data_IF_541429129911
#
_entry.id   IF_541429129911
#
_cell.length_a   1.000
_cell.length_b   1.000
_cell.length_c   1.000
_cell.angle_alpha   90.00
_cell.angle_beta   90.00
_cell.angle_gamma   90.00
#
_symmetry.space_group_name_H-M   'P 1'
#
loop_
_entity.id
_entity.type
_entity.pdbx_description
1 polymer ?
#
# COMPACT_ATOMS: atom_id res chain seq x y z
N UNK A 1 -46.46 -54.38 -36.93
CA UNK A 1 -46.08 -54.68 -37.83
C UNK A 1 -44.01 -53.98 -37.70
N UNK A 2 -43.31 -54.60 -37.72
CA UNK A 2 -42.13 -54.58 -37.49
C UNK A 2 -41.28 -53.52 -36.55
N UNK A 3 -40.92 -53.52 -35.66
CA UNK A 3 -39.86 -52.95 -34.86
C UNK A 3 -38.44 -52.66 -36.00
N UNK A 4 -37.94 -51.39 -35.52
CA UNK A 4 -36.49 -51.55 -35.45
C UNK A 4 -35.92 -50.38 -34.05
N UNK A 5 -34.70 -51.52 -33.14
CA UNK A 5 -34.14 -50.87 -32.36
C UNK A 5 -33.06 -50.19 -33.20
N UNK A 6 -32.34 -49.06 -32.81
CA UNK A 6 -31.08 -48.30 -33.26
C UNK A 6 -30.40 -48.25 -31.69
N UNK A 7 -29.12 -48.97 -31.44
CA UNK A 7 -28.54 -48.49 -30.77
C UNK A 7 -27.66 -47.51 -30.80
N UNK A 8 -26.98 -46.96 -29.75
CA UNK A 8 -26.79 -45.36 -30.10
C UNK A 8 -25.23 -45.54 -29.01
N UNK A 9 -24.21 -45.80 -29.09
CA UNK A 9 -22.59 -46.07 -28.37
C UNK A 9 -22.74 -44.89 -28.07
N UNK A 10 -22.16 -44.70 -26.88
CA UNK A 10 -21.66 -43.62 -26.51
C UNK A 10 -20.35 -44.07 -25.99
N UNK A 11 -19.88 -42.87 -26.67
CA UNK A 11 -18.22 -42.59 -26.90
C UNK A 11 -17.57 -41.86 -25.64
N UNK A 12 -17.00 -42.11 -24.53
CA UNK A 12 -16.62 -41.65 -23.57
C UNK A 12 -15.42 -41.39 -23.87
N UNK A 13 -14.89 -40.01 -24.19
CA UNK A 13 -13.91 -39.84 -24.97
C UNK A 13 -12.97 -39.28 -22.99
N UNK A 14 -12.30 -39.58 -22.95
CA UNK A 14 -10.91 -39.19 -21.86
C UNK A 14 -10.23 -38.63 -21.85
N UNK A 15 -9.95 -37.10 -21.43
CA UNK A 15 -9.11 -36.58 -21.97
C UNK A 15 -7.69 -36.95 -20.54
N UNK A 16 -7.19 -37.24 -21.54
CA UNK A 16 -5.73 -37.68 -21.01
C UNK A 16 -5.27 -36.12 -20.74
N UNK A 17 -4.80 -35.55 -19.62
CA UNK A 17 -3.77 -34.52 -19.79
C UNK A 17 -2.47 -34.88 -19.17
N UNK A 18 -1.90 -34.97 -20.08
CA UNK A 18 -0.06 -35.10 -19.77
C UNK A 18 0.29 -34.39 -18.85
N UNK A 19 0.66 -33.87 -17.80
CA UNK A 19 2.01 -33.06 -17.06
C UNK A 19 2.96 -33.10 -17.99
N UNK A 20 3.41 -32.80 -18.18
CA UNK A 20 4.91 -32.27 -19.37
C UNK A 20 5.89 -31.94 -17.87
N UNK A 21 6.67 -32.91 -17.17
CA UNK A 21 7.46 -32.63 -16.09
C UNK A 21 8.89 -32.20 -17.62
N UNK A 22 9.16 -30.85 -17.14
CA UNK A 22 10.63 -30.42 -17.75
C UNK A 22 11.40 -30.64 -16.21
N UNK A 23 12.08 -31.76 -17.09
CA UNK A 23 13.61 -32.15 -16.59
C UNK A 23 14.97 -31.13 -16.35
N UNK A 24 15.49 -30.96 -15.55
CA UNK A 24 16.14 -29.78 -15.51
C UNK A 24 17.94 -30.68 -16.45
N UNK A 25 18.35 -30.55 -17.18
CA UNK A 25 19.68 -31.09 -17.57
C UNK A 25 20.85 -30.17 -16.87
N UNK A 26 21.48 -31.29 -15.87
CA UNK A 26 22.80 -30.87 -15.72
C UNK A 26 23.47 -30.82 -16.12
N UNK A 27 24.16 -29.56 -15.99
CA UNK A 27 25.87 -29.50 -16.87
C UNK A 27 26.78 -29.12 -15.97
N UNK A 28 27.83 -30.91 -16.79
CA UNK A 28 28.42 -31.04 -15.30
C UNK A 28 30.04 -30.40 -15.39
N UNK A 29 30.09 -29.16 -16.35
CA UNK A 29 31.18 -28.76 -16.37
C UNK A 29 31.39 -27.42 -15.32
N UNK A 30 31.26 -27.23 -13.68
CA UNK A 30 31.59 -26.10 -13.20
C UNK A 30 32.22 -26.51 -11.99
N UNK A 31 33.61 -26.81 -12.54
CA UNK A 31 34.95 -26.79 -11.24
C UNK A 31 34.85 -25.85 -10.05
N UNK A 32 34.36 -25.75 -9.12
CA UNK A 32 34.60 -24.94 -7.83
C UNK A 32 35.94 -25.37 -7.27
N UNK A 33 37.14 -24.28 -7.42
CA UNK A 33 38.04 -24.90 -6.42
C UNK A 33 38.02 -24.01 -5.16
N UNK A 34 38.29 -24.77 -4.11
CA UNK A 34 38.17 -24.68 -3.00
C UNK A 34 39.40 -23.70 -2.56
N UNK A 35 39.81 -22.62 -2.55
CA UNK A 35 41.04 -21.98 -1.97
C UNK A 35 39.96 -20.61 -0.85
N UNK A 36 39.67 -21.02 0.06
CA UNK A 36 40.16 -19.96 1.57
C UNK A 36 40.13 -21.12 2.75
N UNK A 37 41.45 -21.07 2.87
CA UNK A 37 41.71 -21.12 4.85
C UNK A 37 42.05 -19.38 4.90
N UNK A 38 40.71 -19.22 6.08
CA UNK A 38 41.28 -17.92 6.64
C UNK A 38 42.73 -18.40 8.07
N UNK A 39 43.63 -17.74 7.40
CA UNK A 39 44.73 -17.13 8.58
C UNK A 39 44.28 -16.88 9.97
N UNK A 40 44.33 -17.12 11.08
CA UNK A 40 43.98 -16.94 12.60
C UNK A 40 45.13 -15.77 12.80
N UNK A 41 44.49 -14.65 13.02
CA UNK A 41 45.30 -13.35 13.79
C UNK A 41 45.60 -13.80 14.99
N UNK A 42 46.93 -12.81 14.60
CA UNK A 42 48.45 -13.58 15.95
C UNK A 42 47.50 -12.54 17.20
N UNK A 43 47.51 -13.15 18.61
CA UNK A 43 47.13 -12.66 20.00
C UNK A 43 47.59 -11.45 20.47
N UNK A 44 46.22 -10.59 20.65
CA UNK A 44 46.81 -9.60 21.01
C UNK A 44 47.36 -9.10 22.67
N UNK A 45 48.43 -8.06 22.89
CA UNK A 45 48.49 -8.01 24.14
C UNK A 45 47.58 -7.48 25.01
N UNK A 46 47.91 -7.88 26.12
CA UNK A 46 46.76 -7.98 27.72
C UNK A 46 46.81 -6.05 27.71
N UNK A 47 45.85 -5.84 27.81
CA UNK A 47 46.32 -4.01 28.59
C UNK A 47 46.38 -4.17 29.95
N UNK A 48 47.21 -2.96 30.22
CA UNK A 48 47.94 -2.52 31.58
C UNK A 48 46.33 -2.58 32.57
N UNK A 49 46.68 -2.76 33.89
CA UNK A 49 45.59 -2.24 34.67
C UNK A 49 45.00 -0.83 34.72
N UNK A 50 44.16 -0.64 34.70
CA UNK A 50 43.66 1.07 35.39
C UNK A 50 43.97 1.18 36.73
N UNK A 51 44.12 2.84 36.70
CA UNK A 51 44.42 3.65 37.80
C UNK A 51 43.12 3.70 38.93
N UNK A 52 42.93 3.81 39.56
CA UNK A 52 42.26 3.76 41.02
C UNK A 52 41.33 5.42 40.76
N UNK A 53 39.92 5.01 41.00
CA UNK A 53 39.20 5.92 41.40
C UNK A 53 39.49 7.42 42.02
N UNK A 54 39.78 8.74 41.42
CA UNK A 54 39.95 9.93 42.31
C UNK A 54 38.28 9.96 42.91
N UNK A 55 38.45 10.49 44.07
CA UNK A 55 37.15 11.11 45.04
C UNK A 55 36.55 11.95 44.10
N UNK A 56 35.23 12.13 44.11
CA UNK A 56 33.65 12.42 43.66
C UNK A 56 34.03 13.70 44.31
N UNK A 57 33.93 14.80 42.78
CA UNK A 57 33.61 16.38 43.75
C UNK A 57 31.79 16.72 44.08
N UNK A 58 31.69 17.34 44.81
CA UNK A 58 30.59 17.57 45.76
C UNK A 58 29.72 17.93 44.84
N UNK A 59 28.21 17.86 45.52
CA UNK A 59 27.13 18.26 44.46
C UNK A 59 27.15 19.57 44.02
N UNK A 60 27.26 20.29 43.13
CA UNK A 60 26.75 21.35 42.75
C UNK A 60 25.29 21.91 43.58
N UNK A 61 24.90 22.99 43.30
CA UNK A 61 23.80 23.22 43.69
C UNK A 61 22.59 23.67 42.35
N UNK A 62 21.36 22.98 43.19
CA UNK A 62 20.24 22.90 42.15
C UNK A 62 20.47 24.04 41.38
N UNK A 63 19.60 24.41 39.89
CA UNK A 63 20.12 25.29 39.11
C UNK A 63 18.58 25.59 39.51
N UNK A 64 18.12 26.83 39.44
CA UNK A 64 16.61 27.59 39.63
C UNK A 64 16.09 27.02 38.69
N UNK A 65 14.42 26.95 38.79
CA UNK A 65 13.74 26.83 37.31
C UNK A 65 13.92 27.88 36.08
N UNK A 66 14.31 27.14 35.44
CA UNK A 66 14.23 27.88 34.01
C UNK A 66 12.50 28.55 33.71
N UNK A 67 12.82 29.90 33.15
CA UNK A 67 11.21 30.22 32.83
C UNK A 67 10.72 29.60 31.31
N UNK A 68 9.40 28.85 31.16
CA UNK A 68 8.87 27.81 30.51
C UNK A 68 9.09 28.26 29.21
N UNK A 69 9.96 27.97 27.93
CA UNK A 69 10.20 28.29 26.59
C UNK A 69 8.61 28.98 26.35
N UNK A 70 8.99 29.82 25.46
CA UNK A 70 8.29 30.79 25.06
C UNK A 70 7.94 30.58 23.77
N UNK A 71 6.77 30.39 22.82
CA UNK A 71 6.92 29.61 21.44
C UNK A 71 7.53 30.05 20.02
N UNK A 72 8.53 29.85 19.77
CA UNK A 72 9.35 29.72 18.47
C UNK A 72 8.36 30.63 17.40
N UNK A 73 8.79 31.82 16.91
CA UNK A 73 7.75 32.31 16.08
C UNK A 73 7.83 31.51 14.76
N UNK A 74 8.34 30.56 14.51
CA UNK A 74 8.12 29.86 13.10
C UNK A 74 7.44 28.18 13.23
N UNK A 75 6.32 28.09 14.18
CA UNK A 75 5.38 27.56 14.06
C UNK A 75 4.22 27.84 12.85
N UNK A 76 4.81 27.08 11.76
CA UNK A 76 3.54 27.74 10.50
C UNK A 76 2.75 27.48 10.94
N UNK A 77 1.29 28.71 11.23
CA UNK A 77 0.06 28.68 11.71
C UNK A 77 -0.85 27.50 10.98
N UNK A 78 -1.57 26.88 11.97
CA UNK A 78 -2.51 25.87 11.58
C UNK A 78 -3.15 26.13 10.31
N UNK A 79 -3.12 25.04 9.30
CA UNK A 79 -3.73 25.26 8.27
C UNK A 79 -5.78 25.15 8.91
N UNK A 80 -6.53 25.85 8.01
CA UNK A 80 -7.41 25.48 8.16
C UNK A 80 -8.13 24.61 8.16
N UNK A 81 -8.50 24.07 9.29
CA UNK A 81 -8.97 22.46 9.28
C UNK A 81 -10.42 22.23 8.92
N UNK A 82 -10.03 21.42 7.76
CA UNK A 82 -11.07 21.03 6.71
C UNK A 82 -12.74 20.85 7.31
N UNK A 83 -13.90 21.61 6.96
CA UNK A 83 -14.55 21.51 7.19
C UNK A 83 -15.47 20.11 7.54
N UNK A 84 -14.97 19.31 8.10
CA UNK A 84 -15.71 17.80 8.41
C UNK A 84 -16.93 17.75 9.31
N UNK A 85 -18.04 16.70 8.60
CA UNK A 85 -19.12 17.11 9.88
C UNK A 85 -18.86 15.65 10.78
N UNK A 86 -19.66 15.46 11.40
CA UNK A 86 -19.76 14.10 12.87
C UNK A 86 -19.35 12.98 12.13
N UNK A 87 -19.66 12.44 11.02
CA UNK A 87 -19.36 10.72 10.10
C UNK A 87 -17.75 11.02 9.93
N UNK A 88 -17.83 12.41 9.47
CA UNK A 88 -16.14 12.24 8.35
C UNK A 88 -14.95 12.54 9.55
N UNK A 89 -15.51 13.04 10.61
CA UNK A 89 -14.49 13.08 11.65
C UNK A 89 -14.21 11.59 12.18
N UNK A 90 -15.50 10.77 12.89
CA UNK A 90 -15.35 9.65 13.17
C UNK A 90 -14.66 8.75 12.19
N UNK A 91 -14.25 8.94 10.66
CA UNK A 91 -14.02 8.47 9.80
C UNK A 91 -12.36 8.48 9.88
N UNK A 92 -12.00 9.83 9.47
CA UNK A 92 -10.79 10.18 10.13
C UNK A 92 -9.82 10.10 10.87
N UNK A 93 -10.60 9.39 11.98
CA UNK A 93 -9.93 8.95 13.30
C UNK A 93 -9.65 7.39 12.77
N UNK A 94 -10.16 6.95 11.60
CA UNK A 94 -9.49 5.66 12.26
C UNK A 94 -8.19 5.12 11.56
N UNK A 95 -7.92 4.04 12.27
CA UNK A 95 -6.09 3.68 12.17
C UNK A 95 -5.38 3.73 10.73
N UNK A 96 -6.31 3.21 9.95
CA UNK A 96 -6.10 3.47 8.07
C UNK A 96 -5.88 4.70 7.74
N UNK A 97 -6.38 5.66 8.18
CA UNK A 97 -6.18 7.31 7.95
C UNK A 97 -5.12 8.08 8.12
N UNK A 98 -4.36 8.65 6.74
CA UNK A 98 -3.26 9.52 7.05
C UNK A 98 -4.22 10.90 7.73
N UNK A 99 -3.21 11.61 8.13
CA UNK A 99 -3.33 12.73 8.70
C UNK A 99 -3.98 13.94 7.56
N UNK A 100 -5.57 14.17 7.54
CA UNK A 100 -5.82 15.20 6.68
C UNK A 100 -5.24 16.74 6.61
N UNK A 101 -4.72 17.34 5.98
CA UNK A 101 -4.40 18.72 6.23
C UNK A 101 -5.17 19.95 6.00
N UNK A 102 -5.98 19.86 4.91
CA UNK A 102 -6.85 20.52 4.23
C UNK A 102 -5.92 21.52 3.20
N UNK A 103 -5.55 21.15 2.90
CA UNK A 103 -4.18 22.11 2.49
C UNK A 103 -4.37 22.00 0.71
N UNK A 104 -4.32 22.82 -0.26
CA UNK A 104 -4.97 22.68 -1.82
C UNK A 104 -6.26 22.69 -2.09
N UNK A 105 -7.13 22.79 -0.86
CA UNK A 105 -8.16 22.49 -1.31
C UNK A 105 -8.85 20.88 -1.50
N UNK A 106 -7.90 20.20 -0.67
CA UNK A 106 -8.13 18.99 -0.11
C UNK A 106 -9.29 18.59 0.10
N UNK A 107 -10.17 17.43 -0.40
CA UNK A 107 -11.69 16.49 0.34
C UNK A 107 -11.38 15.42 0.57
N UNK A 108 -12.00 14.76 1.48
CA UNK A 108 -11.71 13.59 2.29
C UNK A 108 -13.49 13.12 1.69
N UNK A 109 -12.96 11.50 1.09
CA UNK A 109 -14.29 11.05 0.22
C UNK A 109 -13.83 9.88 1.06
N UNK A 110 -15.37 9.58 1.47
CA UNK A 110 -15.37 8.05 2.10
C UNK A 110 -16.65 7.25 1.16
N UNK A 111 -16.18 6.17 1.06
CA UNK A 111 -17.08 5.28 0.44
C UNK A 111 -17.45 3.83 1.22
N UNK A 112 -18.65 3.91 1.15
CA UNK A 112 -19.22 3.00 2.66
C UNK A 112 -20.25 1.73 1.66
N UNK A 113 -19.94 0.71 1.99
CA UNK A 113 -21.21 -0.24 1.10
C UNK A 113 -21.83 -1.06 2.43
N UNK A 114 -22.70 -1.81 2.35
CA UNK A 114 -23.22 -2.58 3.43
C UNK A 114 -22.64 -3.76 4.19
N UNK A 115 -22.51 -3.46 5.66
CA UNK A 115 -21.92 -4.63 5.98
C UNK A 115 -22.17 -6.29 5.85
N UNK A 116 -21.64 -7.18 5.73
CA UNK A 116 -21.61 -8.36 5.09
C UNK A 116 -21.89 -9.20 6.43
N UNK A 117 -21.87 -8.61 7.10
CA UNK A 117 -22.46 -9.54 8.83
C UNK A 117 -23.41 -8.26 9.75
N UNK A 118 -23.45 -7.39 9.43
CA UNK A 118 -24.53 -6.61 10.08
C UNK A 118 -25.33 -5.75 9.61
N UNK A 119 -26.39 -4.75 10.25
CA UNK A 119 -27.20 -4.20 10.11
C UNK A 119 -26.95 -2.88 9.42
N UNK A 120 -26.05 -2.15 9.40
CA UNK A 120 -24.97 -1.19 9.26
C UNK A 120 -24.28 -1.05 8.08
N UNK A 121 -23.48 0.03 7.87
CA UNK A 121 -22.63 -0.16 6.88
C UNK A 121 -21.03 0.23 7.32
N UNK A 122 -20.32 -0.27 6.60
CA UNK A 122 -18.55 -0.36 6.76
C UNK A 122 -17.68 0.82 6.09
N UNK A 123 -17.21 1.68 6.18
CA UNK A 123 -16.24 1.97 5.14
C UNK A 123 -15.39 1.07 4.43
N UNK A 124 -15.80 1.12 2.84
CA UNK A 124 -14.88 -0.08 1.72
C UNK A 124 -13.30 0.68 2.02
N UNK A 125 -13.46 1.95 1.55
CA UNK A 125 -12.19 2.82 1.35
C UNK A 125 -12.70 4.50 1.54
N UNK A 126 -11.54 5.06 1.46
CA UNK A 126 -11.28 6.09 1.71
C UNK A 126 -10.14 7.00 0.88
N UNK A 127 -10.25 8.08 0.79
CA UNK A 127 -9.05 9.12 -0.17
C UNK A 127 -9.24 10.25 0.12
N UNK A 128 -8.07 11.27 0.36
CA UNK A 128 -8.08 12.41 0.14
C UNK A 128 -7.56 12.48 -1.13
N UNK A 129 -8.50 13.44 -1.75
CA UNK A 129 -8.87 14.08 -2.94
C UNK A 129 -8.30 15.59 -3.80
N UNK A 130 -7.36 15.72 -4.23
CA UNK A 130 -6.86 17.05 -4.57
C UNK A 130 -7.51 17.68 -5.93
N UNK A 131 -8.23 18.66 -5.78
CA UNK A 131 -9.02 19.24 -6.92
C UNK A 131 -8.22 19.79 -8.14
N UNK A 132 -7.09 20.01 -7.91
CA UNK A 132 -6.23 20.73 -8.70
C UNK A 132 -5.55 19.52 -9.87
N UNK A 133 -5.45 18.38 -9.35
CA UNK A 133 -4.69 17.61 -9.46
C UNK A 133 -5.62 16.53 -10.69
N UNK A 134 -7.41 16.62 -10.44
CA UNK A 134 -8.21 15.67 -10.27
C UNK A 134 -7.51 14.33 -10.14
N UNK A 135 -7.08 13.99 -8.55
CA UNK A 135 -6.15 12.78 -8.16
C UNK A 135 -6.10 12.64 -6.89
N UNK A 136 -5.86 11.68 -6.80
CA UNK A 136 -6.05 11.53 -4.74
C UNK A 136 -5.00 10.98 -4.61
N UNK A 137 -4.69 12.11 -3.55
CA UNK A 137 -3.44 11.99 -2.63
C UNK A 137 -2.82 10.99 -1.96
N UNK A 138 -4.04 10.21 -1.04
CA UNK A 138 -3.60 8.88 -0.87
C UNK A 138 -5.23 7.78 -0.74
N UNK A 139 -5.12 6.74 -1.17
CA UNK A 139 -6.28 6.08 -0.67
C UNK A 139 -5.54 5.04 0.58
N UNK A 140 -6.87 5.00 1.25
CA UNK A 140 -6.83 4.23 2.17
C UNK A 140 -8.05 3.06 2.75
N UNK A 141 -7.59 1.56 3.32
CA UNK A 141 -8.78 0.57 3.54
C UNK A 141 -7.90 -0.40 4.18
N UNK A 142 -8.44 -1.00 4.65
CA UNK A 142 -8.32 -2.12 5.52
C UNK A 142 -8.88 -4.05 5.37
N UNK A 143 -7.53 -5.20 5.10
CA UNK A 143 -8.20 -6.41 5.81
C UNK A 143 -8.78 -6.66 6.81
N UNK A 144 -9.92 -7.10 7.13
CA UNK A 144 -10.18 -7.42 8.74
C UNK A 144 -11.02 -8.63 8.46
N UNK A 145 -11.46 -9.23 9.60
CA UNK A 145 -12.74 -10.59 9.75
C UNK A 145 -14.40 -9.79 8.77
N UNK A 146 -14.17 -8.87 8.60
CA UNK A 146 -15.44 -8.59 7.60
C UNK A 146 -14.91 -8.42 5.88
N UNK A 147 -13.89 -7.74 6.04
CA UNK A 147 -13.39 -7.49 4.54
C UNK A 147 -12.12 -7.90 3.68
N UNK A 148 -11.91 -9.28 4.25
CA UNK A 148 -10.81 -10.15 3.87
C UNK A 148 -11.40 -10.84 2.76
N UNK A 149 -13.07 -11.21 3.08
CA UNK A 149 -13.45 -12.20 2.37
C UNK A 149 -13.30 -11.97 0.52
N UNK A 150 -13.62 -13.37 -0.40
CA UNK A 150 -13.44 -13.10 -1.69
C UNK A 150 -14.86 -14.06 -1.95
N UNK A 151 -16.28 -13.04 -2.00
CA UNK A 151 -17.12 -13.91 -2.39
C UNK A 151 -17.59 -13.45 -3.46
N UNK A 152 -17.21 -12.58 -4.89
CA UNK A 152 -17.69 -12.10 -6.03
C UNK A 152 -16.32 -11.89 -6.28
N UNK A 153 -16.29 -12.00 -8.00
CA UNK A 153 -15.27 -12.34 -8.83
C UNK A 153 -15.29 -10.31 -9.00
N UNK A 154 -14.28 -9.84 -9.84
CA UNK A 154 -13.99 -8.47 -10.35
C UNK A 154 -15.16 -8.17 -11.17
N UNK A 155 -15.55 -7.12 -11.48
CA UNK A 155 -16.39 -6.33 -12.13
C UNK A 155 -16.31 -6.81 -14.06
N UNK A 156 -17.14 -7.03 -14.77
CA UNK A 156 -17.08 -7.66 -15.61
C UNK A 156 -16.88 -6.27 -16.98
N UNK A 157 -15.70 -6.54 -17.48
CA UNK A 157 -15.35 -5.35 -18.38
C UNK A 157 -16.64 -4.94 -20.09
N UNK A 158 -17.56 -5.52 -19.90
CA UNK A 158 -18.61 -5.39 -20.49
C UNK A 158 -19.56 -4.56 -20.60
N UNK A 159 -19.29 -4.40 -18.68
CA UNK A 159 -20.31 -3.23 -18.06
C UNK A 159 -19.38 -1.71 -18.40
N UNK A 160 -20.87 -0.91 -18.90
CA UNK A 160 -20.30 0.54 -19.09
C UNK A 160 -21.31 1.44 -18.65
N UNK A 161 -20.60 2.75 -18.17
CA UNK A 161 -18.99 2.72 -18.16
C UNK A 161 -18.29 1.71 -17.22
N UNK A 162 -17.04 1.14 -17.80
CA UNK A 162 -16.04 0.78 -17.03
C UNK A 162 -15.69 1.22 -15.76
N UNK A 163 -15.64 2.74 -16.22
CA UNK A 163 -14.80 3.55 -15.17
C UNK A 163 -15.61 4.70 -15.10
N UNK A 164 -16.96 4.03 -14.21
CA UNK A 164 -17.61 5.68 -14.31
C UNK A 164 -16.97 6.99 -13.29
N UNK A 165 -17.65 7.70 -13.35
CA UNK A 165 -17.20 8.92 -12.57
C UNK A 165 -17.76 9.28 -11.16
N UNK A 166 -16.68 9.25 -10.57
CA UNK A 166 -17.29 9.08 -8.68
C UNK A 166 -18.21 9.94 -8.36
N UNK A 167 -19.20 9.37 -8.14
CA UNK A 167 -20.37 10.23 -7.44
C UNK A 167 -20.37 11.31 -6.28
N UNK A 168 -19.11 10.76 -5.75
CA UNK A 168 -18.96 11.52 -4.08
C UNK A 168 -18.26 12.87 -4.62
N UNK A 169 -17.16 13.15 -5.70
CA UNK A 169 -17.02 14.09 -6.35
C UNK A 169 -17.93 15.43 -7.12
N UNK A 170 -17.75 16.57 -6.34
CA UNK A 170 -18.30 17.71 -7.13
C UNK A 170 -18.01 17.46 -8.41
N UNK A 171 -19.06 17.81 -9.53
CA UNK A 171 -19.18 18.21 -10.93
C UNK A 171 -17.31 18.66 -11.31
N UNK A 172 -17.20 19.72 -11.02
CA UNK A 172 -16.60 20.22 -11.51
C UNK A 172 -14.73 19.46 -11.08
N UNK A 173 -14.88 18.80 -10.16
CA UNK A 173 -13.51 18.50 -9.77
C UNK A 173 -13.78 16.92 -10.29
N UNK A 174 -14.48 16.31 -10.87
CA UNK A 174 -14.57 15.12 -11.21
C UNK A 174 -14.02 14.35 -13.03
N UNK A 175 -13.50 13.39 -12.96
CA UNK A 175 -12.85 13.04 -14.18
C UNK A 175 -14.07 12.29 -14.53
N UNK A 176 -14.45 12.84 -15.79
CA UNK A 176 -15.38 12.25 -16.68
C UNK A 176 -15.33 10.07 -16.41
N UNK A 177 -16.67 9.65 -16.73
CA UNK A 177 -16.46 8.16 -17.05
C UNK A 177 -15.67 7.85 -18.30
N UNK A 178 -14.89 6.61 -18.10
CA UNK A 178 -14.28 6.03 -19.27
C UNK A 178 -13.13 7.11 -19.88
N UNK A 179 -13.18 8.43 -19.17
CA UNK A 179 -11.92 9.23 -20.12
C UNK A 179 -10.58 8.77 -20.06
N UNK A 180 -10.22 8.58 -21.19
CA UNK A 180 -8.79 7.77 -21.50
C UNK A 180 -7.75 8.72 -20.85
N UNK A 181 -6.50 7.92 -20.26
CA UNK A 181 -5.72 8.29 -19.60
C UNK A 181 -4.22 8.67 -21.15
N UNK A 182 -4.94 8.36 -22.39
CA UNK A 182 -3.50 8.39 -23.43
C UNK A 182 -2.77 7.41 -23.10
N UNK A 183 -2.24 7.37 -24.98
CA UNK A 183 -1.25 5.63 -25.05
C UNK A 183 -0.63 5.63 -23.68
N UNK A 184 -0.24 4.18 -23.67
CA UNK A 184 0.46 3.92 -22.39
C UNK A 184 0.13 3.76 -21.42
N UNK A 185 -0.80 4.17 -20.76
CA UNK A 185 -1.13 4.47 -19.63
C UNK A 185 -2.51 3.68 -19.53
N UNK A 186 -2.55 3.01 -18.55
CA UNK A 186 -3.49 2.44 -18.04
C UNK A 186 -4.32 3.17 -17.01
N UNK A 187 -6.05 2.31 -16.30
CA UNK A 187 -6.34 3.36 -15.51
C UNK A 187 -5.98 2.06 -14.34
N UNK A 188 -4.71 2.83 -13.36
CA UNK A 188 -4.29 2.16 -12.56
C UNK A 188 -5.11 2.14 -11.17
N UNK A 189 -5.27 1.49 -10.37
CA UNK A 189 -6.47 1.77 -9.44
C UNK A 189 -5.16 1.50 -8.35
N UNK A 190 -5.85 3.13 -7.43
CA UNK A 190 -4.91 2.62 -6.28
C UNK A 190 -5.34 1.59 -5.10
N UNK A 191 -6.59 1.61 -4.49
CA UNK A 191 -7.14 0.80 -4.31
C UNK A 191 -7.77 -0.37 -5.24
N UNK A 192 -7.11 -1.54 -5.30
CA UNK A 192 -7.37 -2.52 -6.58
C UNK A 192 -8.52 -3.37 -6.47
N UNK A 193 -9.10 -4.03 -7.57
CA UNK A 193 -10.57 -4.39 -7.81
C UNK A 193 -10.39 -5.51 -6.85
N UNK A 194 -8.96 -6.46 -6.79
CA UNK A 194 -8.95 -8.05 -6.37
C UNK A 194 -9.19 -7.15 -4.53
N UNK A 195 -8.44 -6.16 -4.31
CA UNK A 195 -8.39 -6.00 -2.71
C UNK A 195 -10.13 -6.19 -2.26
N UNK A 196 -11.26 -5.73 -2.86
CA UNK A 196 -12.59 -5.67 -2.19
C UNK A 196 -13.39 -5.91 -3.16
N UNK A 197 -13.16 -8.02 -2.66
CA UNK A 197 -13.87 -9.02 -3.25
C UNK A 197 -15.10 -9.18 -2.38
N UNK A 198 -15.63 -8.58 -0.87
CA UNK A 198 -16.22 -9.09 -0.29
C UNK A 198 -17.62 -8.92 -0.20
N UNK A 199 -17.80 -8.05 -1.09
CA UNK A 199 -19.09 -7.80 -1.82
C UNK A 199 -19.19 -7.11 -3.31
N UNK A 200 -20.47 -7.08 -4.05
CA UNK A 200 -20.44 -7.03 -5.83
C UNK A 200 -20.23 -5.12 -5.84
N UNK A 201 -21.23 -5.07 -4.70
CA UNK A 201 -20.68 -2.96 -4.54
C UNK A 201 -19.47 -2.68 -3.91
N UNK A 202 -18.64 -3.40 -3.45
CA UNK A 202 -17.77 -2.88 -2.61
C UNK A 202 -16.67 -2.98 -3.78
N UNK A 203 -16.70 -3.93 -4.67
CA UNK A 203 -15.78 -4.62 -6.03
C UNK A 203 -16.22 -3.30 -6.87
N UNK A 204 -17.69 -2.87 -7.00
CA UNK A 204 -17.73 -1.78 -8.23
C UNK A 204 -17.45 -0.37 -7.45
N UNK A 205 -17.17 -0.25 -6.67
CA UNK A 205 -16.85 1.13 -6.14
C UNK A 205 -15.37 1.36 -6.36
N UNK A 206 -14.54 0.41 -6.62
CA UNK A 206 -12.95 0.42 -7.06
C UNK A 206 -13.13 1.20 -8.43
N UNK A 207 -14.27 0.92 -9.31
CA UNK A 207 -13.74 1.68 -10.66
C UNK A 207 -14.21 2.98 -10.69
N UNK A 208 -14.39 3.77 -9.42
CA UNK A 208 -14.53 5.11 -10.07
C UNK A 208 -13.33 6.14 -10.05
N UNK A 209 -13.18 6.88 -10.86
CA UNK A 209 -12.49 7.42 -11.14
C UNK A 209 -11.53 8.18 -10.35
N UNK A 210 -12.52 8.56 -9.12
CA UNK A 210 -11.49 9.24 -7.91
C UNK A 210 -10.52 8.30 -7.60
N UNK A 211 -10.82 6.46 -8.25
CA UNK A 211 -9.58 5.58 -7.12
C UNK A 211 -8.66 5.13 -8.76
N UNK A 212 -8.92 6.23 -9.62
CA UNK A 212 -7.77 5.52 -11.23
C UNK A 212 -6.75 6.87 -10.93
N UNK A 213 -5.79 6.23 -11.24
CA UNK A 213 -4.47 6.96 -11.30
C UNK A 213 -2.95 6.54 -12.64
N UNK A 214 -2.77 7.68 -13.64
CA UNK A 214 -2.50 7.12 -15.09
C UNK A 214 -1.45 6.46 -14.21
N UNK A 215 -0.74 4.97 -14.90
CA UNK A 215 0.15 4.50 -14.74
C UNK A 215 0.49 3.70 -16.41
N UNK A 216 1.99 3.56 -16.56
CA UNK A 216 2.17 2.64 -17.73
C UNK A 216 1.55 1.53 -17.42
N UNK A 217 1.50 1.39 -18.14
CA UNK A 217 0.72 -0.22 -18.94
C UNK A 217 1.76 -1.58 -18.21
N UNK A 218 2.81 -1.04 -18.27
CA UNK A 218 4.51 -2.03 -18.37
C UNK A 218 4.57 -2.32 -16.72
N UNK A 219 4.19 -0.98 -15.91
CA UNK A 219 4.49 -1.21 -14.61
C UNK A 219 3.29 -1.70 -13.54
N UNK A 220 1.59 -1.09 -14.29
CA UNK A 220 0.53 -1.57 -13.57
C UNK A 220 0.38 -2.92 -14.01
N UNK A 221 0.45 -3.74 -14.94
CA UNK A 221 0.35 -4.95 -15.14
C UNK A 221 0.96 -6.11 -14.87
N UNK A 222 2.68 -5.09 -14.12
CA UNK A 222 3.42 -6.42 -13.27
C UNK A 222 3.92 -5.91 -12.32
N UNK A 223 4.51 -5.33 -12.22
CA UNK A 223 5.15 -5.04 -10.83
C UNK A 223 4.07 -4.53 -9.59
N UNK A 224 3.41 -3.48 -10.19
CA UNK A 224 2.50 -3.06 -9.12
C UNK A 224 1.34 -3.88 -9.00
N UNK A 225 0.90 -4.43 -9.75
CA UNK A 225 0.16 -6.08 -9.49
C UNK A 225 0.92 -6.90 -9.02
N UNK A 226 2.13 -6.86 -9.12
CA UNK A 226 2.93 -8.38 -7.90
C UNK A 226 2.74 -7.75 -6.83
N UNK A 227 3.05 -6.09 -6.60
CA UNK A 227 2.73 -5.50 -5.06
C UNK A 227 1.31 -5.82 -4.22
N UNK A 228 0.40 -5.71 -5.16
CA UNK A 228 -1.19 -5.41 -4.82
C UNK A 228 -0.82 -7.25 -4.37
N UNK A 229 -0.58 -7.78 -5.24
CA UNK A 229 -0.84 -9.91 -4.89
C UNK A 229 -0.14 -9.98 -3.58
N UNK A 230 1.33 -9.41 -2.95
CA UNK A 230 1.30 -9.34 -1.95
C UNK A 230 0.23 -8.90 -0.79
N UNK A 231 0.09 -7.57 -0.87
CA UNK A 231 -0.98 -6.98 0.24
C UNK A 231 -2.43 -7.69 0.17
N UNK A 232 -3.13 -8.60 -0.53
CA UNK A 232 -4.15 -9.18 -0.68
C UNK A 232 -3.77 -10.76 -0.12
N UNK A 233 -2.29 -11.63 -0.19
CA UNK A 233 -2.25 -12.57 0.53
C UNK A 233 -1.89 -12.17 1.76
N UNK A 234 -1.07 -11.13 2.38
CA UNK A 234 -1.28 -11.06 3.55
C UNK A 234 -2.64 -10.68 4.28
N UNK A 235 -3.11 -9.60 3.76
CA UNK A 235 -4.35 -9.42 4.57
C UNK A 235 -5.30 -10.10 4.52
N UNK A 236 -5.41 -10.92 3.63
CA UNK A 236 -6.81 -12.36 3.30
C UNK A 236 -5.84 -13.83 4.77
N UNK A 237 -4.68 -13.50 5.09
CA UNK A 237 -4.62 -14.72 5.77
C UNK A 237 -4.66 -14.13 7.67
N UNK A 238 -5.32 -14.73 8.10
CA UNK A 238 -5.47 -14.39 9.52
C UNK A 238 -4.71 -14.98 10.54
N UNK A 239 -3.73 -15.83 9.94
CA UNK A 239 -2.50 -16.07 10.53
C UNK A 239 -1.41 -15.08 10.68
N UNK A 240 -1.50 -14.24 9.82
CA UNK A 240 -0.44 -13.13 9.49
C UNK A 240 -0.64 -11.50 10.06
N UNK A 241 -2.06 -11.47 9.65
CA UNK A 241 -2.79 -10.13 10.71
C UNK A 241 -4.27 -10.44 10.91
N UNK A 242 -4.81 -10.02 12.40
CA UNK A 242 -5.96 -9.64 12.75
C UNK A 242 -6.63 -8.67 11.83
N UNK A 243 -5.64 -7.50 11.61
CA UNK A 243 -6.63 -6.35 10.78
C UNK A 243 -4.84 -5.99 9.83
N UNK A 244 -5.10 -5.80 8.50
CA UNK A 244 -3.90 -5.19 7.66
C UNK A 244 -4.25 -3.43 7.65
N UNK A 245 -3.87 -2.67 7.79
CA UNK A 245 -4.28 -1.51 7.22
C UNK A 245 -2.93 -0.81 6.50
N UNK A 246 -4.02 -0.41 5.14
CA UNK A 246 -3.37 -0.38 3.89
C UNK A 246 -3.54 1.05 3.07
N UNK A 247 -2.60 1.68 2.73
CA UNK A 247 -2.45 3.21 2.17
C UNK A 247 -1.70 3.33 0.88
N UNK A 248 -1.96 3.80 -0.16
CA UNK A 248 -1.67 3.66 -1.15
C UNK A 248 -1.38 5.13 -1.98
N UNK A 249 -0.60 5.52 -3.10
CA UNK A 249 -0.44 6.48 -3.72
C UNK A 249 0.27 7.08 -4.57
N UNK A 250 0.42 8.09 -5.26
CA UNK A 250 1.34 8.44 -6.28
C UNK A 250 1.84 9.72 -5.91
N UNK A 251 2.89 10.33 -6.62
CA UNK A 251 3.67 11.63 -6.52
C UNK A 251 2.70 12.59 -6.88
N UNK A 252 2.22 13.65 -6.38
CA UNK A 252 1.22 14.53 -7.33
C UNK A 252 2.36 16.09 -7.53
N UNK A 253 3.33 16.27 -7.25
CA UNK A 253 3.94 17.64 -7.22
C UNK A 253 4.38 17.62 -8.54
N UNK A 254 4.42 18.91 -9.32
CA UNK A 254 5.19 19.20 -10.91
C UNK A 254 6.54 18.88 -10.84
N UNK A 255 7.16 19.05 -10.17
CA UNK A 255 8.38 18.36 -9.77
C UNK A 255 8.49 16.84 -9.57
N UNK A 256 7.62 16.13 -9.23
CA UNK A 256 7.77 14.75 -9.24
C UNK A 256 6.35 13.54 -10.06
N UNK A 257 6.44 14.63 -11.59
CA UNK A 257 5.70 14.14 -12.49
C UNK A 257 5.74 14.05 -13.77
N UNK A 258 5.81 12.79 -14.23
CA UNK A 258 6.36 12.75 -16.10
C UNK A 258 5.66 13.73 -17.09
N UNK A 259 4.55 14.72 -16.40
CA UNK A 259 3.90 15.37 -17.17
C UNK A 259 2.81 15.26 -16.90
N UNK A 260 1.14 14.77 -17.70
CA UNK A 260 0.32 15.00 -17.52
C UNK A 260 -0.57 13.96 -18.41
N UNK A 261 -1.83 13.66 -17.67
CA UNK A 261 -2.72 12.16 -18.43
C UNK A 261 -4.07 12.81 -18.66
N UNK A 262 -5.09 12.45 -18.82
CA UNK A 262 -6.38 12.83 -18.97
C UNK A 262 -6.24 14.49 -19.51
N UNK A 263 -6.60 14.64 -20.85
CA UNK A 263 -6.21 16.12 -21.44
C UNK A 263 -5.28 17.16 -20.64
N UNK A 264 -4.24 16.84 -20.12
CA UNK A 264 -3.56 17.88 -19.27
C UNK A 264 -4.14 18.13 -17.87
N UNK A 265 -5.20 17.19 -17.66
CA UNK A 265 -5.70 17.42 -16.53
C UNK A 265 -4.85 16.70 -14.77
N UNK A 266 -4.48 15.47 -15.05
CA UNK A 266 -4.08 14.05 -14.67
C UNK A 266 -2.25 14.70 -14.27
N UNK A 267 -1.62 14.89 -13.27
CA UNK A 267 -0.58 14.65 -13.16
C UNK A 267 -0.19 13.11 -13.14
N UNK A 268 1.14 12.46 -14.17
CA UNK A 268 1.48 11.70 -14.06
C UNK A 268 2.59 10.82 -13.20
N UNK A 269 2.36 10.30 -11.97
CA UNK A 269 3.74 10.18 -10.80
C UNK A 269 4.95 9.89 -11.38
N UNK A 270 5.98 10.16 -10.42
CA UNK A 270 6.93 9.80 -10.85
C UNK A 270 7.41 8.49 -9.72
N UNK A 271 6.60 8.42 -8.60
CA UNK A 271 6.88 7.41 -8.08
C UNK A 271 5.17 6.89 -7.36
N UNK A 272 5.09 5.50 -6.84
CA UNK A 272 4.17 5.19 -6.18
C UNK A 272 4.17 4.74 -4.85
N UNK A 273 3.61 4.82 -3.82
CA UNK A 273 3.75 4.15 -2.96
C UNK A 273 2.72 3.22 -2.16
N UNK A 274 3.49 2.14 -1.50
CA UNK A 274 1.93 1.54 -0.27
C UNK A 274 2.43 1.96 1.22
N UNK A 275 2.16 2.29 2.13
CA UNK A 275 2.29 2.31 3.62
C UNK A 275 1.17 0.73 4.25
N UNK A 276 2.27 0.01 5.01
CA UNK A 276 1.17 -0.84 5.54
C UNK A 276 1.51 -1.02 7.09
N UNK A 277 0.27 -1.03 7.82
CA UNK A 277 0.22 -1.30 9.30
C UNK A 277 -0.03 -2.45 9.73
N UNK A 278 0.06 -3.43 9.80
CA UNK A 278 -0.67 -4.88 10.73
C UNK A 278 -0.59 -5.08 12.35
N UNK A 279 -1.15 -4.95 12.64
CA UNK A 279 -1.50 -5.90 13.88
C UNK A 279 -2.11 -7.31 13.77
N UNK A 280 -1.53 -8.03 14.84
CA UNK A 280 -1.35 -9.56 15.22
C UNK A 280 -1.26 -9.52 16.59
N UNK A 281 -2.14 -10.33 17.63
CA UNK A 281 -2.64 -10.10 18.85
C UNK A 281 -1.99 -8.54 19.29
N UNK A 282 -2.53 -7.37 19.13
CA UNK A 282 -2.14 -6.62 20.16
C UNK A 282 -0.67 -5.97 19.58
N UNK A 283 -0.36 -6.89 18.61
CA UNK A 283 1.58 -6.29 18.34
C UNK A 283 1.50 -5.69 17.03
N UNK A 284 1.91 -3.91 16.75
CA UNK A 284 1.88 -3.43 15.68
C UNK A 284 3.17 -3.98 15.34
N UNK A 285 3.72 -4.01 13.95
CA UNK A 285 4.26 -3.46 12.86
C UNK A 285 4.15 -2.84 11.49
N UNK A 286 4.81 -2.15 11.02
CA UNK A 286 4.62 -1.52 9.71
C UNK A 286 5.92 -1.45 8.54
N UNK A 287 5.64 -1.31 7.10
CA UNK A 287 6.46 -1.27 6.00
C UNK A 287 6.00 -0.33 4.81
N UNK A 288 6.68 0.40 4.49
CA UNK A 288 6.56 1.40 3.31
C UNK A 288 6.93 0.82 2.00
N UNK A 289 6.62 1.09 0.99
CA UNK A 289 7.44 0.89 -0.25
C UNK A 289 7.19 1.97 -0.55
N UNK A 290 7.95 2.29 -1.71
CA UNK A 290 8.79 3.48 -2.61
C UNK A 290 9.17 3.20 -4.14
N UNK A 291 7.98 3.28 -5.27
CA UNK A 291 8.68 2.36 -6.01
C UNK A 291 8.56 3.56 -6.99
N UNK A 292 9.90 3.68 -7.85
CA UNK A 292 9.76 4.50 -8.82
C UNK A 292 9.11 3.95 -10.07
N UNK A 293 8.00 4.69 -10.89
CA UNK A 293 7.17 4.46 -11.89
C UNK A 293 7.77 4.40 -13.34
N UNK A 294 8.16 2.89 -13.65
CA UNK A 294 9.26 2.43 -14.47
C UNK A 294 8.48 1.22 -15.00
N UNK A 295 9.05 0.58 -16.13
CA UNK A 295 9.33 -1.16 -16.93
C UNK A 295 10.11 -1.36 -15.99
N UNK A 296 9.78 -2.54 -15.14
CA UNK A 296 10.65 -3.41 -14.06
C UNK A 296 11.11 -4.58 -15.12
N UNK A 297 10.64 -5.33 -16.47
CA UNK A 297 10.89 -5.79 -17.25
C UNK A 297 9.66 -6.90 -16.71
N UNK A 298 10.22 -8.22 -16.91
CA UNK A 298 9.29 -9.50 -16.85
C UNK A 298 10.16 -10.42 -15.64
N UNK A 299 10.89 -9.31 -14.39
CA UNK A 299 11.29 -9.83 -13.27
C UNK A 299 10.63 -9.15 -12.39
N UNK A 300 9.97 -8.28 -12.30
CA UNK A 300 9.12 -7.27 -11.41
C UNK A 300 8.32 -8.10 -10.42
N UNK A 301 9.20 -9.06 -9.70
CA UNK A 301 8.90 -10.85 -8.95
C UNK A 301 9.16 -10.51 -7.01
N UNK A 302 8.03 -10.94 -6.50
CA UNK A 302 8.48 -10.60 -5.29
C UNK A 302 9.84 -10.50 -4.56
N UNK A 303 10.79 -11.37 -4.96
CA UNK A 303 12.20 -11.26 -5.03
C UNK A 303 12.68 -10.15 -4.61
N UNK A 304 12.29 -8.93 -5.35
CA UNK A 304 12.86 -7.79 -5.88
C UNK A 304 12.23 -6.93 -4.69
N UNK A 305 11.10 -7.28 -4.36
CA UNK A 305 9.62 -5.68 -3.68
C UNK A 305 10.72 -5.38 -1.91
N UNK A 306 11.85 -6.37 -1.67
CA UNK A 306 12.70 -6.01 -0.50
C UNK A 306 13.50 -4.71 -0.83
N UNK A 307 13.61 -4.72 -1.86
CA UNK A 307 15.09 -3.25 -2.12
C UNK A 307 14.22 -2.18 -2.10
N UNK A 308 12.40 -2.07 -2.54
CA UNK A 308 11.66 -0.81 -2.73
C UNK A 308 11.13 -0.44 -0.70
N UNK A 309 11.42 -1.63 -0.12
CA UNK A 309 11.14 -1.26 1.13
C UNK A 309 11.93 -0.75 2.11
N UNK A 310 10.76 0.76 2.98
CA UNK A 310 11.19 0.98 3.16
C UNK A 310 10.85 1.50 5.04
N UNK A 311 11.15 2.33 6.25
CA UNK A 311 10.28 2.97 6.94
C UNK A 311 9.30 3.52 6.89
N UNK A 312 8.16 3.84 7.40
CA UNK A 312 6.92 4.47 7.65
C UNK A 312 7.30 6.12 7.82
N UNK A 313 8.47 6.18 8.53
CA UNK A 313 9.17 7.54 9.23
C UNK A 313 10.33 7.91 7.32
N UNK A 314 10.29 7.19 6.66
CA UNK A 314 10.93 7.21 5.86
C UNK A 314 10.35 7.90 4.43
N UNK A 315 9.06 6.74 4.29
CA UNK A 315 8.18 7.26 3.48
C UNK A 315 7.46 8.53 3.76
N UNK A 316 7.30 8.91 4.82
CA UNK A 316 6.58 10.23 5.41
C UNK A 316 7.38 11.54 4.90
N UNK A 317 8.75 11.35 4.91
CA UNK A 317 9.94 12.31 4.21
C UNK A 317 9.96 12.91 3.04
N UNK A 318 9.61 11.65 2.41
CA UNK A 318 9.23 11.24 1.12
C UNK A 318 7.96 11.78 0.17
N UNK A 319 6.80 11.43 1.06
CA UNK A 319 5.39 11.73 0.68
C UNK A 319 5.32 13.50 1.18
N UNK A 320 5.73 13.40 2.40
CA UNK A 320 4.84 14.47 2.87
C UNK A 320 3.51 14.13 3.50
N UNK A 321 3.23 12.86 3.82
CA UNK A 321 2.19 12.29 4.32
C UNK A 321 2.42 12.15 6.10
N UNK A 322 1.69 12.34 6.60
CA UNK A 322 1.62 11.57 7.97
C UNK A 322 0.82 10.54 8.02
N UNK A 323 1.23 8.96 8.15
CA UNK A 323 0.55 7.80 8.31
C UNK A 323 0.20 7.15 9.48
N UNK A 324 -0.74 6.66 9.81
CA UNK A 324 -1.09 6.00 11.17
C UNK A 324 -1.39 6.73 12.19
N UNK A 325 -1.36 8.06 12.01
CA UNK A 325 -0.82 9.20 13.07
C UNK A 325 -2.29 9.24 14.32
N UNK A 326 -3.13 7.74 14.25
CA UNK A 326 -4.32 7.65 15.00
C UNK A 326 -3.59 6.89 15.85
N UNK A 327 -2.46 6.05 15.57
CA UNK A 327 -1.73 5.47 16.97
C UNK A 327 -1.53 6.24 18.12
N UNK A 328 -0.87 5.42 19.55
CA UNK A 328 -0.57 6.55 20.65
C UNK A 328 0.70 6.72 20.36
N UNK A 329 0.99 8.19 20.48
CA UNK A 329 2.21 8.43 19.99
C UNK A 329 3.63 7.77 19.96
N UNK A 330 3.60 6.97 21.21
CA UNK A 330 4.65 6.27 21.42
C UNK A 330 4.92 4.56 20.68
N UNK A 331 3.39 4.42 20.06
CA UNK A 331 3.76 3.13 19.84
C UNK A 331 4.01 3.42 17.96
N UNK A 332 3.41 4.73 17.54
CA UNK A 332 3.15 5.01 16.39
C UNK A 332 5.54 5.29 16.06
N UNK A 333 5.73 6.13 17.22
CA UNK A 333 7.33 6.65 16.65
C UNK A 333 8.28 5.16 16.78
N UNK A 334 7.97 4.15 17.29
CA UNK A 334 8.21 2.59 17.59
C UNK A 334 7.87 2.41 16.05
N UNK A 335 6.71 1.82 15.49
CA UNK A 335 6.48 0.98 15.03
C UNK A 335 6.68 2.04 13.29
N UNK A 336 6.83 2.93 13.01
CA UNK A 336 6.96 3.68 11.91
C UNK A 336 8.98 3.71 11.57
N UNK A 337 9.36 3.87 12.64
CA UNK A 337 11.01 3.64 12.54
C UNK A 337 11.78 2.47 12.43
N UNK A 338 10.69 1.83 12.85
CA UNK A 338 11.29 -0.20 12.27
C UNK A 338 10.93 -0.17 11.20
N UNK A 339 11.94 -1.10 10.54
CA UNK A 339 11.99 -1.81 9.19
C UNK A 339 12.04 -3.24 9.54
N UNK A 340 11.43 -4.48 9.43
CA UNK A 340 11.86 -5.54 9.64
C UNK A 340 11.22 -6.48 8.28
N UNK A 341 12.18 -6.81 7.17
CA UNK A 341 11.00 -7.46 5.94
C UNK A 341 11.08 -8.72 6.22
N UNK A 342 11.64 -9.58 7.30
CA UNK A 342 11.73 -11.18 7.84
C UNK A 342 9.75 -10.98 8.25
N UNK A 343 9.34 -10.00 9.18
CA UNK A 343 7.83 -9.41 9.40
C UNK A 343 7.21 -9.91 8.19
N UNK A 344 7.13 -9.57 6.89
CA UNK A 344 6.52 -9.11 6.16
C UNK A 344 6.74 -10.77 5.24
N UNK A 345 7.36 -11.39 5.14
CA UNK A 345 7.80 -12.77 4.46
C UNK A 345 8.44 -12.35 2.80
N UNK A 346 9.48 -11.04 3.23
CA UNK A 346 10.16 -10.59 2.38
C UNK A 346 11.94 -10.72 2.88
#
# INVERSE_FOLDING_TARGET
>A
MTSRFSLLFSLCCALCVTFSACEREDNPNIHWEDNTKPDLPAPQPQPSPEPSPEPSPNPSPEPSPQPNPQPSPNNPSPSPALPLNAQQRADAARMEMPLLTGENGELFIVHRVANPQGRDSIVNYAYAYLPQSYHSRWVAFRFDAQTRSKTVGRKNYKIKPQYPRDPKLPTDWAIPGDLSFGRGYDHGHLVASADRLFSREANDQTFYMGNMSPQLSSFNQKYWTGLESLVQDLGRNPSFADTLYVVKGGTLTPLSSFGYAANGKMPVPHHYFMALLKVKNGVYSSIGFWVEHKNYGKNGVPREMGKHAVSISALEKLTGINFFHNLPDAVEQRVEQTLTLSSWTL
#
